data_IF_953296105554
#
_entry.id   IF_953296105554
#
_cell.length_a   1.000
_cell.length_b   1.000
_cell.length_c   1.000
_cell.angle_alpha   90.00
_cell.angle_beta   90.00
_cell.angle_gamma   90.00
#
_symmetry.space_group_name_H-M   'P 1'
#
loop_
_entity.id
_entity.type
_entity.pdbx_description
1 polymer ?
#
# COMPACT_ATOMS: atom_id res chain seq x y z
N UNK A 1 -4.21 7.03 25.02
CA UNK A 1 -4.49 7.63 23.86
C UNK A 1 -3.22 8.53 22.77
N UNK A 2 -3.04 8.36 21.50
CA UNK A 2 -1.71 8.59 20.98
C UNK A 2 -1.85 10.58 21.35
N UNK A 3 -1.01 11.60 21.39
CA UNK A 3 -1.03 12.61 21.38
C UNK A 3 -2.10 13.84 19.70
N UNK A 4 -2.81 14.40 20.07
CA UNK A 4 -3.23 14.99 19.45
C UNK A 4 -2.08 15.76 17.88
N UNK A 5 -0.90 16.09 18.55
CA UNK A 5 -0.05 16.11 16.90
C UNK A 5 0.11 14.97 16.15
N UNK A 6 -0.07 13.64 16.64
CA UNK A 6 0.70 12.76 15.88
C UNK A 6 -0.61 12.31 15.35
N UNK A 7 -2.16 12.62 15.69
CA UNK A 7 -3.16 12.12 14.72
C UNK A 7 -3.69 13.04 13.99
N UNK A 8 -2.66 14.59 13.79
CA UNK A 8 -2.85 15.61 12.78
C UNK A 8 -2.06 15.37 11.72
N UNK A 9 -1.08 14.02 11.90
CA UNK A 9 -0.06 14.62 10.82
C UNK A 9 -0.47 14.53 9.57
N UNK A 10 0.00 14.92 8.67
CA UNK A 10 0.30 14.42 7.28
C UNK A 10 0.83 13.55 6.30
N UNK A 11 0.76 13.30 5.27
CA UNK A 11 1.71 12.50 4.07
C UNK A 11 3.22 13.23 4.54
N UNK A 12 2.52 14.77 3.67
CA UNK A 12 3.45 15.58 3.48
C UNK A 12 4.17 15.71 5.18
N UNK A 13 4.47 15.94 5.90
CA UNK A 13 4.77 15.92 7.43
C UNK A 13 5.63 14.92 7.35
N UNK A 14 5.38 13.71 7.08
CA UNK A 14 6.05 12.16 7.69
C UNK A 14 7.37 12.38 6.34
N UNK A 15 6.96 12.48 5.65
CA UNK A 15 8.24 12.82 4.10
C UNK A 15 9.15 14.03 4.71
N UNK A 16 8.92 14.91 5.17
CA UNK A 16 9.68 16.11 5.56
C UNK A 16 10.41 15.65 6.68
N UNK A 17 10.31 14.71 7.79
CA UNK A 17 10.54 14.52 8.91
C UNK A 17 11.78 13.68 8.48
N UNK A 18 11.16 12.60 7.66
CA UNK A 18 11.95 11.48 7.07
C UNK A 18 13.86 11.92 6.78
N UNK A 19 13.42 13.57 5.68
CA UNK A 19 14.76 14.18 5.01
C UNK A 19 15.25 14.78 6.58
N UNK A 20 15.01 15.01 7.17
CA UNK A 20 15.33 15.49 8.76
C UNK A 20 15.98 14.46 9.78
N UNK A 21 15.39 13.50 9.60
CA UNK A 21 15.46 12.49 10.62
C UNK A 21 16.85 11.94 10.12
N UNK A 22 17.75 12.13 10.66
CA UNK A 22 19.22 11.20 11.40
C UNK A 22 18.59 9.95 11.30
N UNK A 23 19.28 8.46 10.14
CA UNK A 23 18.86 7.28 10.99
C UNK A 23 19.35 7.15 12.76
N UNK A 24 18.75 7.08 13.51
CA UNK A 24 19.09 6.73 14.49
C UNK A 24 18.81 5.08 15.14
N UNK A 25 18.82 4.66 15.97
CA UNK A 25 19.20 3.04 16.63
C UNK A 25 18.52 2.13 15.91
N UNK A 26 18.68 1.05 15.89
CA UNK A 26 18.43 -0.38 15.09
C UNK A 26 16.94 -0.06 16.00
N UNK A 27 15.67 0.01 15.10
CA UNK A 27 14.49 -0.24 15.73
C UNK A 27 13.50 -1.65 14.64
N UNK A 28 12.84 -2.33 15.71
CA UNK A 28 12.61 -3.87 14.87
C UNK A 28 11.50 -2.67 13.69
N UNK A 29 10.83 -2.04 14.03
CA UNK A 29 9.52 -1.80 12.69
C UNK A 29 10.58 -0.49 12.12
N UNK A 30 10.61 -0.37 10.76
CA UNK A 30 11.00 0.15 9.98
C UNK A 30 10.45 0.73 8.97
N UNK A 31 10.35 1.68 8.66
CA UNK A 31 9.36 2.18 6.94
C UNK A 31 10.51 2.61 6.36
N UNK A 32 9.99 2.28 5.19
CA UNK A 32 10.66 2.97 3.44
C UNK A 32 9.91 4.45 3.34
N UNK A 33 10.79 5.28 2.86
CA UNK A 33 10.28 6.62 2.75
C UNK A 33 11.57 7.21 1.86
N UNK A 34 10.71 7.53 0.49
CA UNK A 34 12.05 7.83 -0.28
C UNK A 34 13.01 6.91 -0.96
N UNK A 35 12.94 5.42 -0.84
CA UNK A 35 13.78 4.42 -1.31
C UNK A 35 14.93 4.34 0.82
N UNK A 36 14.80 5.12 1.52
CA UNK A 36 15.42 5.09 2.76
C UNK A 36 14.74 4.02 3.34
N UNK A 37 15.45 3.42 4.17
CA UNK A 37 14.42 2.72 5.69
C UNK A 37 14.99 3.93 7.00
N UNK A 38 13.73 3.75 7.29
CA UNK A 38 14.19 4.79 8.54
C UNK A 38 13.43 4.11 9.69
N UNK A 39 13.56 4.36 10.81
CA UNK A 39 12.80 3.77 12.30
C UNK A 39 11.58 4.34 12.51
N UNK A 40 10.51 3.58 12.27
CA UNK A 40 8.87 3.80 12.49
C UNK A 40 8.58 4.91 13.28
N UNK A 41 8.99 4.39 14.41
CA UNK A 41 8.76 5.32 15.80
C UNK A 41 9.20 7.07 16.23
N UNK A 42 10.64 6.40 15.71
CA UNK A 42 11.55 7.84 15.55
C UNK A 42 10.57 8.84 14.32
N UNK A 43 10.31 8.23 13.08
CA UNK A 43 9.75 9.02 12.04
C UNK A 43 8.60 9.73 12.88
N UNK A 44 7.56 9.12 12.81
CA UNK A 44 6.48 9.79 13.93
C UNK A 44 6.52 10.37 14.78
N UNK A 45 7.76 10.79 15.75
CA UNK A 45 7.95 11.39 16.66
C UNK A 45 8.29 12.75 16.18
N UNK A 46 9.50 12.68 14.81
CA UNK A 46 9.76 13.91 14.54
C UNK A 46 9.18 14.68 13.75
N UNK A 47 7.83 13.50 13.25
CA UNK A 47 7.19 14.23 12.27
C UNK A 47 5.90 14.98 13.15
N UNK A 48 5.78 14.75 14.29
CA UNK A 48 4.53 15.27 15.15
C UNK A 48 5.29 16.30 16.11
N UNK A 49 6.64 16.53 15.94
CA UNK A 49 7.18 17.38 17.23
C UNK A 49 7.36 16.63 18.30
N UNK A 50 7.42 15.51 18.66
CA UNK A 50 6.38 15.20 20.01
C UNK A 50 8.66 15.28 20.50
N UNK A 51 8.13 14.98 22.05
CA UNK A 51 9.49 14.63 22.79
C UNK A 51 9.42 12.78 22.56
N UNK A 52 10.49 12.41 22.64
CA UNK A 52 10.90 10.81 22.82
C UNK A 52 10.00 10.22 24.02
N UNK A 53 9.61 10.61 24.59
CA UNK A 53 8.93 10.21 25.92
C UNK A 53 7.62 9.76 25.62
N UNK A 54 7.05 10.20 24.35
CA UNK A 54 5.68 10.53 24.37
C UNK A 54 4.96 8.92 24.13
N UNK A 55 3.29 8.61 24.83
CA UNK A 55 3.11 7.61 24.76
C UNK A 55 2.41 6.85 23.88
N UNK A 56 3.16 7.39 22.54
CA UNK A 56 2.81 6.95 21.22
C UNK A 56 3.84 5.76 21.29
N UNK A 57 3.76 4.42 21.30
CA UNK A 57 4.00 2.94 20.75
C UNK A 57 4.32 3.15 19.15
N UNK A 58 5.69 1.58 19.47
CA UNK A 58 5.30 1.31 17.64
C UNK A 58 4.58 0.90 16.95
N UNK A 59 3.50 0.06 17.55
CA UNK A 59 2.34 0.22 16.70
C UNK A 59 1.07 0.72 16.53
N UNK A 60 1.16 2.08 17.19
CA UNK A 60 0.38 3.25 16.97
C UNK A 60 1.26 4.05 15.69
N UNK A 61 2.81 4.01 15.48
CA UNK A 61 3.37 4.50 14.81
C UNK A 61 3.02 3.53 13.23
N UNK A 62 3.55 2.75 13.42
CA UNK A 62 3.02 2.01 12.18
C UNK A 62 1.81 1.24 11.38
N UNK A 63 0.77 1.53 12.91
CA UNK A 63 -0.81 2.30 12.04
C UNK A 63 -0.61 3.57 11.43
N UNK A 64 -0.30 4.05 11.25
CA UNK A 64 -0.56 5.89 11.39
C UNK A 64 0.37 5.26 9.59
N UNK A 65 1.46 5.18 10.15
CA UNK A 65 2.07 5.37 8.55
C UNK A 65 1.37 3.99 7.32
N UNK A 66 0.64 2.95 7.84
CA UNK A 66 -0.05 1.98 6.94
C UNK A 66 -1.49 2.82 6.51
N UNK A 67 -1.72 3.57 7.12
CA UNK A 67 -3.27 4.42 7.07
C UNK A 67 -2.76 5.60 5.70
N UNK A 68 -1.41 5.80 6.03
CA UNK A 68 -0.65 7.12 4.72
C UNK A 68 -0.04 6.38 3.54
N UNK A 69 -0.35 4.84 3.49
CA UNK A 69 0.14 4.08 2.75
C UNK A 69 1.64 3.06 2.60
N UNK A 70 2.09 3.57 3.66
CA UNK A 70 3.60 3.62 3.65
C UNK A 70 3.91 2.22 3.57
N UNK A 71 5.40 1.81 2.95
CA UNK A 71 5.58 0.38 3.35
C UNK A 71 6.42 0.21 4.48
N UNK A 72 5.85 -0.80 5.59
CA UNK A 72 6.26 -0.83 6.81
C UNK A 72 6.98 -2.02 6.77
N UNK A 73 8.29 -2.19 7.40
CA UNK A 73 8.63 -3.31 7.74
C UNK A 73 9.02 -3.79 8.82
N UNK A 74 9.57 -5.11 9.28
CA UNK A 74 9.45 -5.86 10.82
C UNK A 74 10.52 -6.22 10.75
N UNK A 75 11.62 -6.33 11.39
CA UNK A 75 13.20 -6.88 11.35
C UNK A 75 13.36 -6.90 9.76
N UNK A 76 13.37 -6.20 8.42
CA UNK A 76 13.47 -5.94 7.18
C UNK A 76 12.97 -7.17 6.44
N UNK A 77 11.56 -7.26 7.12
CA UNK A 77 10.62 -8.45 6.42
C UNK A 77 9.21 -7.30 6.18
N UNK A 78 8.76 -7.51 5.28
CA UNK A 78 7.36 -6.47 4.54
C UNK A 78 6.20 -7.54 5.16
N UNK A 79 5.63 -6.55 5.97
CA UNK A 79 4.37 -7.11 6.95
C UNK A 79 3.17 -6.95 5.99
N UNK A 80 2.10 -8.23 5.64
CA UNK A 80 1.29 -8.27 5.62
C UNK A 80 0.24 -7.20 5.95
N UNK A 81 0.52 -5.42 5.60
CA UNK A 81 0.06 -4.59 6.38
C UNK A 81 -1.88 -4.81 5.56
N UNK A 82 -2.95 -4.58 6.22
CA UNK A 82 -4.32 -4.79 5.91
C UNK A 82 -4.48 -3.09 5.00
N UNK A 83 -3.45 -2.64 4.37
CA UNK A 83 -3.86 -1.39 3.70
C UNK A 83 -4.79 -1.47 2.28
N UNK A 84 -5.00 -2.80 1.71
CA UNK A 84 -5.39 -3.65 0.61
C UNK A 84 -6.90 -3.69 1.18
N UNK A 85 -7.54 -2.77 1.39
CA UNK A 85 -9.38 -2.67 1.39
C UNK A 85 -10.15 -2.06 0.02
N UNK A 86 -9.65 -0.80 0.01
CA UNK A 86 -10.31 0.02 -0.81
C UNK A 86 -9.92 -0.45 -2.64
N UNK A 87 -8.63 -0.77 -2.95
CA UNK A 87 -8.12 -0.71 -4.14
C UNK A 87 -8.45 -2.39 -4.51
N UNK A 88 -8.13 -3.00 -3.66
CA UNK A 88 -8.67 -4.60 -4.06
C UNK A 88 -10.34 -4.41 -4.31
N UNK A 89 -11.36 -4.27 -3.17
CA UNK A 89 -12.81 -4.64 -3.31
C UNK A 89 -13.17 -3.77 -4.56
N UNK A 90 -12.57 -2.70 -5.55
CA UNK A 90 -12.70 -2.55 -6.89
C UNK A 90 -12.34 -3.25 -7.51
N UNK A 91 -10.97 -3.83 -7.59
CA UNK A 91 -10.27 -4.63 -8.40
C UNK A 91 -11.30 -6.04 -8.69
N UNK A 92 -11.46 -6.74 -7.47
CA UNK A 92 -12.47 -7.82 -7.32
C UNK A 92 -13.69 -7.70 -7.89
N UNK A 93 -14.57 -6.63 -7.60
CA UNK A 93 -16.01 -6.18 -8.37
C UNK A 93 -15.76 -6.24 -9.67
N UNK A 94 -14.89 -5.58 -10.28
CA UNK A 94 -14.56 -5.79 -11.83
C UNK A 94 -14.47 -7.30 -12.42
N UNK A 95 -13.74 -8.17 -11.83
CA UNK A 95 -13.22 -9.05 -12.07
C UNK A 95 -14.36 -10.11 -11.81
N UNK A 96 -15.58 -10.03 -11.03
CA UNK A 96 -16.45 -10.06 -10.47
C UNK A 96 -17.36 -10.23 -11.67
N UNK A 97 -17.60 -8.86 -11.82
CA UNK A 97 -17.89 -8.84 -13.61
C UNK A 97 -17.98 -9.07 -14.93
N UNK A 98 -16.93 -8.92 -14.74
CA UNK A 98 -16.17 -9.55 -16.18
C UNK A 98 -16.59 -10.81 -16.55
N UNK A 99 -16.30 -12.13 -14.91
CA UNK A 99 -16.47 -13.30 -15.11
C UNK A 99 -17.89 -13.74 -15.78
N UNK A 100 -19.12 -12.84 -15.13
CA UNK A 100 -20.62 -12.55 -15.43
C UNK A 100 -20.46 -12.76 -17.00
N UNK A 101 -20.17 -12.48 -17.89
CA UNK A 101 -20.20 -11.82 -19.14
C UNK A 101 -19.58 -12.58 -20.40
N UNK A 102 -18.84 -13.73 -19.91
CA UNK A 102 -18.23 -14.81 -20.45
C UNK A 102 -19.64 -15.51 -21.05
N UNK A 103 -20.82 -15.84 -21.31
CA UNK A 103 -21.51 -16.97 -22.13
C UNK A 103 -21.96 -16.33 -23.17
N UNK A 104 -21.44 -17.05 -23.81
CA UNK A 104 -22.21 -17.58 -25.81
C UNK A 104 -22.71 -16.48 -26.09
N UNK A 105 -21.96 -16.33 -27.74
CA UNK A 105 -22.35 -17.04 -28.64
C UNK A 105 -21.35 -17.51 -29.82
N UNK A 106 -21.43 -18.66 -30.40
CA UNK A 106 -20.54 -19.01 -31.40
C UNK A 106 -20.92 -18.28 -32.34
N UNK A 107 -19.75 -18.77 -33.46
CA UNK A 107 -20.29 -18.09 -35.12
C UNK A 107 -19.45 -16.66 -34.63
N UNK A 108 -18.01 -16.73 -35.34
CA UNK A 108 -17.15 -16.11 -36.28
C UNK A 108 -16.08 -16.68 -37.17
N UNK A 109 -15.42 -18.10 -36.78
CA UNK A 109 -14.40 -18.50 -37.03
C UNK A 109 -14.87 -19.90 -38.11
N UNK A 110 -16.14 -19.34 -38.82
CA UNK A 110 -16.72 -20.81 -39.41
C UNK A 110 -16.96 -20.13 -41.26
N UNK A 111 -16.16 -19.03 -41.34
CA UNK A 111 -16.70 -17.68 -42.74
C UNK A 111 -15.49 -17.78 -43.96
N UNK A 112 -14.73 -18.53 -43.73
CA UNK A 112 -13.11 -18.43 -44.42
C UNK A 112 -12.89 -19.69 -45.02
N UNK A 113 -13.18 -21.00 -45.01
CA UNK A 113 -12.86 -22.23 -45.37
C UNK A 113 -14.29 -23.29 -46.68
N UNK A 114 -14.37 -22.76 -47.14
CA UNK A 114 -15.53 -23.47 -47.94
C UNK A 114 -15.58 -22.85 -49.48
N UNK A 115 -15.35 -21.77 -49.87
CA UNK A 115 -15.53 -21.78 -51.22
C UNK A 115 -14.21 -22.13 -52.07
N UNK A 116 -13.50 -23.03 -51.61
CA UNK A 116 -12.53 -23.71 -52.74
C UNK A 116 -12.45 -25.16 -53.01
N UNK A 117 -13.73 -25.66 -53.13
CA UNK A 117 -13.85 -27.40 -53.28
C UNK A 117 -15.28 -27.54 -53.43
N UNK A 118 -15.66 -27.41 -55.05
CA UNK A 118 -16.40 -27.80 -55.97
C UNK A 118 -16.34 -27.08 -57.50
N UNK A 119 -15.52 -26.71 -58.14
CA UNK A 119 -15.69 -26.86 -59.47
C UNK A 119 -15.35 -27.39 -60.10
N UNK A 120 -15.70 -28.51 -60.97
CA UNK A 120 -14.78 -29.42 -62.03
C UNK A 120 -14.53 -28.65 -63.33
#
# INVERSE_FOLDING_TARGET
MPSIRVAALTREDITAAARRLRASRPAKWTVIVEGRELPARPLILEAAGVPPNDPTNSHQAVKILEDWGFDVRYEGKATPGKGKQESQSAMEELIRSLRGSCKGDESIAEAREREHRLEK
#
